data_IF_504801735205
#
_entry.id   IF_504801735205
#
_cell.length_a   1.000
_cell.length_b   1.000
_cell.length_c   1.000
_cell.angle_alpha   90.00
_cell.angle_beta   90.00
_cell.angle_gamma   90.00
#
_symmetry.space_group_name_H-M   'P 1'
#
loop_
_entity.id
_entity.type
_entity.pdbx_description
1 polymer ?
#
# COMPACT_ATOMS: atom_id res chain seq x y z
N UNK A 1 6.38 24.33 -1.65
CA UNK A 1 6.66 23.18 0.05
C UNK A 1 5.72 22.37 -0.12
N UNK A 2 4.05 23.24 -0.08
CA UNK A 2 3.26 22.30 0.30
C UNK A 2 2.74 21.33 -1.37
N UNK A 3 2.63 21.51 -2.10
CA UNK A 3 2.58 20.79 -3.71
C UNK A 3 3.68 19.74 -3.15
N UNK A 4 5.35 19.77 -2.98
CA UNK A 4 5.80 19.00 -3.01
C UNK A 4 5.74 17.88 -2.19
N UNK A 5 5.05 18.47 -0.81
CA UNK A 5 4.78 17.33 0.39
C UNK A 5 3.34 16.72 0.07
N UNK A 6 2.58 16.80 -0.52
CA UNK A 6 1.45 16.40 -1.44
C UNK A 6 1.76 15.48 -2.05
N UNK A 7 3.27 15.76 -3.40
CA UNK A 7 3.21 14.84 -4.12
C UNK A 7 4.01 13.90 -3.23
N UNK A 8 4.79 13.91 -2.73
CA UNK A 8 5.50 12.94 -1.86
C UNK A 8 4.93 12.27 -0.98
N UNK A 9 3.61 12.36 -0.89
CA UNK A 9 2.51 11.69 0.30
C UNK A 9 2.29 10.80 -1.21
N UNK A 10 1.51 11.30 -1.77
CA UNK A 10 1.07 10.82 -2.87
C UNK A 10 1.42 9.84 -3.62
N UNK A 11 2.98 9.86 -4.27
CA UNK A 11 3.76 9.27 -4.63
C UNK A 11 4.36 8.06 -3.98
N UNK A 12 4.44 7.69 -2.24
CA UNK A 12 4.46 7.24 -1.50
C UNK A 12 3.12 6.20 -1.39
N UNK A 13 2.03 6.66 -1.22
CA UNK A 13 0.96 5.91 -1.58
C UNK A 13 1.35 4.57 -2.65
N UNK A 14 1.51 5.33 -3.55
CA UNK A 14 1.40 4.42 -4.99
C UNK A 14 2.42 3.32 -4.81
N UNK A 15 3.69 3.51 -4.17
CA UNK A 15 5.06 2.74 -3.91
C UNK A 15 4.27 1.73 -3.37
N UNK A 16 3.78 1.50 -1.92
CA UNK A 16 3.23 0.92 -1.07
C UNK A 16 2.19 -0.23 -1.54
N UNK A 17 1.08 0.63 -2.09
CA UNK A 17 -0.08 0.06 -2.96
C UNK A 17 0.90 -0.86 -3.53
N UNK A 18 1.52 -0.90 -4.82
CA UNK A 18 2.49 -1.63 -6.17
C UNK A 18 2.90 -2.84 -5.49
N UNK A 19 3.88 -2.36 -3.88
CA UNK A 19 4.59 -3.43 -3.31
C UNK A 19 3.64 -4.39 -2.45
N UNK A 20 2.61 -3.87 -1.89
CA UNK A 20 0.95 -4.84 -1.43
C UNK A 20 0.67 -5.63 -2.68
N UNK A 21 0.25 -5.33 -3.15
CA UNK A 21 -0.10 -5.95 -5.03
C UNK A 21 0.91 -6.75 -5.87
N UNK A 22 2.46 -6.79 -5.57
CA UNK A 22 3.60 -7.13 -6.10
C UNK A 22 3.02 -8.44 -4.76
N UNK A 23 3.42 -8.19 -3.08
CA UNK A 23 3.01 -8.93 -2.16
C UNK A 23 2.19 -10.17 -2.71
N UNK A 24 0.97 -9.89 -2.52
CA UNK A 24 -0.17 -10.63 -2.45
C UNK A 24 -0.09 -11.53 -3.77
N UNK A 25 -0.09 -10.93 -4.62
CA UNK A 25 0.18 -11.91 -6.12
C UNK A 25 0.93 -12.95 -6.08
N UNK A 26 2.12 -12.55 -5.39
CA UNK A 26 3.56 -13.72 -5.38
C UNK A 26 3.42 -14.87 -4.39
N UNK A 27 3.01 -14.54 -2.97
CA UNK A 27 3.21 -14.82 -1.74
C UNK A 27 1.94 -16.24 -1.73
N UNK A 28 0.69 -15.61 -2.37
CA UNK A 28 -0.38 -16.92 -2.05
C UNK A 28 -0.98 -17.46 -3.15
N UNK A 29 -0.84 -18.79 -3.21
CA UNK A 29 -1.46 -19.54 -3.86
C UNK A 29 -3.15 -19.42 -4.15
N UNK A 30 -3.53 -18.25 -5.01
CA UNK A 30 -4.47 -18.17 -5.22
C UNK A 30 -5.70 -19.39 -5.92
N UNK A 31 -4.88 -20.09 -6.78
CA UNK A 31 -5.86 -21.28 -7.39
C UNK A 31 -6.35 -22.38 -6.39
N UNK A 32 -5.81 -22.11 -4.97
CA UNK A 32 -6.14 -22.93 -3.92
C UNK A 32 -7.52 -22.77 -2.90
N UNK A 33 -7.59 -20.94 -3.05
CA UNK A 33 -8.70 -20.41 -2.33
C UNK A 33 -9.23 -19.99 -3.29
N UNK A 34 -9.90 -20.14 -4.38
CA UNK A 34 -10.83 -19.69 -5.21
C UNK A 34 -11.00 -20.91 -6.68
N UNK A 35 -12.27 -20.73 -6.46
CA UNK A 35 -13.08 -22.01 -8.32
C UNK A 35 -12.07 -21.58 -9.02
N UNK A 36 -10.93 -21.91 -9.98
CA UNK A 36 -10.29 -21.88 -11.15
C UNK A 36 -11.36 -21.67 -12.24
N UNK A 37 -12.07 -20.67 -12.34
CA UNK A 37 -13.08 -20.31 -13.37
C UNK A 37 -12.71 -19.08 -13.98
N UNK A 38 -12.95 -19.02 -15.40
CA UNK A 38 -12.40 -17.66 -15.66
C UNK A 38 -12.91 -16.21 -15.18
N UNK A 39 -14.27 -16.20 -14.34
CA UNK A 39 -14.51 -15.20 -14.24
C UNK A 39 -14.61 -14.74 -12.61
N UNK A 40 -14.14 -16.11 -11.82
CA UNK A 40 -13.99 -16.10 -10.53
C UNK A 40 -12.18 -15.13 -10.55
N UNK A 41 -11.45 -15.59 -11.80
CA UNK A 41 -9.88 -15.06 -11.67
C UNK A 41 -9.98 -13.75 -12.42
N UNK A 42 -11.20 -13.23 -12.90
CA UNK A 42 -11.08 -11.30 -13.01
C UNK A 42 -11.79 -11.08 -12.04
N UNK A 43 -12.95 -11.69 -11.07
CA UNK A 43 -13.36 -10.97 -9.54
C UNK A 43 -11.87 -10.85 -8.60
N UNK A 44 -10.96 -12.24 -8.55
CA UNK A 44 -10.14 -12.12 -7.75
C UNK A 44 -8.84 -10.84 -8.07
N UNK A 45 -8.74 -10.72 -9.45
CA UNK A 45 -7.85 -9.94 -9.60
C UNK A 45 -8.06 -8.51 -8.89
N UNK A 46 -9.30 -7.77 -8.92
CA UNK A 46 -10.38 -6.54 -7.97
C UNK A 46 -10.17 -6.79 -6.88
N UNK A 47 -10.45 -7.90 -6.67
CA UNK A 47 -10.25 -8.41 -4.85
C UNK A 47 -8.72 -7.87 -4.51
N UNK A 48 -7.60 -8.56 -5.52
CA UNK A 48 -6.36 -8.12 -5.05
C UNK A 48 -5.78 -6.53 -5.08
N UNK A 49 -6.59 -5.97 -6.10
CA UNK A 49 -6.39 -4.74 -6.31
C UNK A 49 -6.65 -4.27 -4.80
N UNK A 50 -8.30 -4.13 -4.55
CA UNK A 50 -8.71 -3.37 -3.58
C UNK A 50 -7.89 -3.36 -2.51
N UNK A 51 -7.73 -5.08 -2.21
CA UNK A 51 -6.61 -4.95 -0.68
C UNK A 51 -5.19 -4.76 -0.99
N UNK A 52 -5.04 -4.45 -1.87
CA UNK A 52 -3.53 -3.69 -1.82
C UNK A 52 -3.53 -1.87 -1.40
N UNK A 53 -4.71 -1.60 -2.40
CA UNK A 53 -5.03 -0.10 -2.08
C UNK A 53 -5.36 -0.07 -0.40
N UNK A 54 -5.97 -0.56 0.10
CA UNK A 54 -6.06 -0.65 1.92
C UNK A 54 -5.33 -1.02 2.87
N UNK A 55 -4.75 -1.97 2.31
CA UNK A 55 -3.32 -2.66 3.42
C UNK A 55 -1.74 -1.31 2.60
N UNK A 56 -1.99 -1.33 1.40
CA UNK A 56 -0.60 -0.15 1.39
C UNK A 56 -0.79 0.18 1.53
N UNK A 57 -1.65 1.52 1.42
CA UNK A 57 -2.29 2.65 2.17
C UNK A 57 -1.98 2.81 3.24
N UNK A 58 -2.45 1.70 4.13
CA UNK A 58 -2.24 1.39 5.76
C UNK A 58 -1.13 1.95 5.88
N UNK A 59 0.27 0.77 5.59
CA UNK A 59 1.17 0.65 6.00
C UNK A 59 2.17 1.88 4.82
N UNK A 60 1.36 2.74 3.87
CA UNK A 60 2.15 3.81 3.94
C UNK A 60 2.21 5.14 4.70
N UNK A 61 1.00 4.67 5.28
CA UNK A 61 0.34 6.19 6.03
C UNK A 61 1.38 5.70 7.74
N UNK A 62 1.29 5.18 8.29
CA UNK A 62 2.19 4.68 9.15
C UNK A 62 3.38 5.18 9.19
N UNK A 63 4.20 4.60 8.14
CA UNK A 63 5.51 4.84 7.55
C UNK A 63 5.64 6.70 7.52
N UNK A 64 4.83 7.25 6.97
CA UNK A 64 4.59 8.98 6.79
C UNK A 64 4.63 9.08 8.19
N UNK A 65 3.87 8.67 9.37
CA UNK A 65 3.77 9.47 10.42
C UNK A 65 4.74 8.72 11.35
N UNK A 66 5.26 8.08 11.37
CA UNK A 66 6.75 7.44 12.02
C UNK A 66 7.62 8.34 11.43
N UNK A 67 8.11 8.98 10.60
CA UNK A 67 8.80 10.04 9.74
C UNK A 67 8.90 11.15 10.46
N UNK A 68 6.77 11.70 10.59
CA UNK A 68 6.26 12.96 10.84
C UNK A 68 7.32 12.62 12.51
N UNK A 69 6.70 11.43 12.86
CA UNK A 69 6.91 11.88 14.40
C UNK A 69 8.85 11.93 14.97
N UNK A 70 9.11 11.09 14.03
CA UNK A 70 11.18 11.37 13.85
C UNK A 70 11.19 12.53 13.76
N UNK A 71 10.81 13.52 12.54
CA UNK A 71 11.19 14.53 12.50
C UNK A 71 10.98 15.58 13.59
N UNK A 72 9.49 15.67 14.24
CA UNK A 72 9.24 16.21 15.44
C UNK A 72 9.90 16.36 16.36
N UNK A 73 10.47 15.07 16.82
CA UNK A 73 11.47 14.44 18.08
C UNK A 73 13.04 15.37 17.99
N UNK A 74 13.41 14.71 16.67
CA UNK A 74 14.85 15.70 16.29
C UNK A 74 14.79 17.41 16.22
N UNK A 75 13.65 17.95 15.66
CA UNK A 75 13.67 19.84 15.76
C UNK A 75 12.83 20.02 16.95
N UNK A 76 12.30 19.36 17.49
CA UNK A 76 11.90 20.31 18.40
C UNK A 76 12.19 20.27 19.88
N UNK A 77 13.57 19.84 19.66
CA UNK A 77 14.16 19.77 21.33
C UNK A 77 15.67 20.38 21.22
N UNK A 78 15.43 21.18 19.72
CA UNK A 78 16.94 22.32 19.29
C UNK A 78 15.96 23.85 19.37
#
# INVERSE_FOLDING_TARGET
MEILNSSVTLISHLIFIAMTHQVLRNLFDWSKVIKNTPENIGRLKVFILLLSIAIGYMVSHFILEIITVSQTFFFGFQ
#
